data_IF_485216105579
#
_entry.id   IF_485216105579
#
_cell.length_a   1.000
_cell.length_b   1.000
_cell.length_c   1.000
_cell.angle_alpha   90.00
_cell.angle_beta   90.00
_cell.angle_gamma   90.00
#
_symmetry.space_group_name_H-M   'P 1'
#
loop_
_entity.id
_entity.type
_entity.pdbx_description
1 polymer ?
#
# COMPACT_ATOMS: atom_id res chain seq x y z
N UNK A 1 -11.11 -6.69 0.87
CA UNK A 1 -10.43 -6.36 -0.79
C UNK A 1 -10.87 -6.94 -1.98
N UNK A 2 -11.35 -7.94 -1.87
CA UNK A 2 -12.39 -8.70 -2.98
C UNK A 2 -13.75 -8.21 -2.99
N UNK A 3 -14.57 -8.07 -1.98
CA UNK A 3 -15.99 -7.78 -1.38
C UNK A 3 -15.71 -5.85 -1.59
N UNK A 4 -14.77 -5.38 -1.49
CA UNK A 4 -14.53 -3.94 -1.39
C UNK A 4 -14.87 -3.75 -3.00
N UNK A 5 -14.09 -4.22 -3.28
CA UNK A 5 -13.85 -4.35 -5.19
C UNK A 5 -15.37 -4.60 -6.08
N UNK A 6 -16.08 -5.90 -5.52
CA UNK A 6 -17.23 -6.33 -6.21
C UNK A 6 -18.47 -5.63 -5.54
N UNK A 7 -18.53 -4.85 -4.41
CA UNK A 7 -19.50 -4.48 -4.00
C UNK A 7 -20.51 -3.04 -4.78
N UNK A 8 -19.27 -2.21 -5.79
CA UNK A 8 -20.01 -1.02 -6.45
C UNK A 8 -20.61 -1.46 -7.94
N UNK A 9 -20.43 -2.85 -8.25
CA UNK A 9 -20.55 -3.64 -9.30
C UNK A 9 -21.83 -4.37 -8.98
N UNK A 10 -22.24 -4.84 -7.67
CA UNK A 10 -22.90 -5.35 -7.46
C UNK A 10 -24.48 -4.21 -6.74
N UNK A 11 -24.18 -3.34 -5.97
CA UNK A 11 -25.25 -2.14 -5.83
C UNK A 11 -25.66 -1.83 -7.16
N UNK A 12 -24.52 -1.85 -8.54
CA UNK A 12 -25.38 -0.82 -9.67
C UNK A 12 -26.36 -2.18 -10.13
N UNK A 13 -25.69 -3.65 -10.17
CA UNK A 13 -27.20 -4.26 -11.11
C UNK A 13 -28.12 -4.62 -10.25
N UNK A 14 -28.17 -4.02 -8.59
CA UNK A 14 -29.39 -4.04 -7.71
C UNK A 14 -29.79 -2.11 -8.53
N UNK A 15 -29.26 -1.50 -8.87
CA UNK A 15 -29.61 -0.33 -9.25
C UNK A 15 -30.33 -0.28 -10.79
N UNK A 16 -29.74 -1.28 -11.34
CA UNK A 16 -29.77 -1.51 -12.99
C UNK A 16 -31.49 -2.30 -12.93
N UNK A 17 -31.53 -3.10 -12.43
CA UNK A 17 -33.00 -3.56 -11.89
C UNK A 17 -34.01 -2.87 -11.53
N UNK A 18 -34.10 -2.00 -10.26
CA UNK A 18 -34.79 -1.03 -10.12
C UNK A 18 -35.45 -0.39 -11.01
N UNK A 19 -34.57 0.29 -11.69
CA UNK A 19 -34.77 1.35 -13.24
C UNK A 19 -35.86 0.18 -14.15
N UNK A 20 -35.77 -0.96 -13.78
CA UNK A 20 -36.28 -1.99 -14.85
C UNK A 20 -37.95 -2.26 -13.91
N UNK A 21 -38.20 -1.65 -13.24
CA UNK A 21 -39.52 -1.55 -12.06
C UNK A 21 -39.73 -2.92 -11.03
N UNK A 22 -38.56 -3.34 -11.13
CA UNK A 22 -38.17 -5.14 -10.42
C UNK A 22 -38.15 -4.43 -8.53
N UNK A 23 -39.35 -5.30 -7.96
CA UNK A 23 -38.99 -4.73 -6.83
C UNK A 23 -37.90 -4.77 -5.90
N UNK A 24 -37.45 -4.06 -4.64
CA UNK A 24 -36.18 -3.79 -4.02
C UNK A 24 -35.71 -5.42 -3.97
N UNK A 25 -36.15 -6.06 -3.33
CA UNK A 25 -35.64 -7.48 -2.60
C UNK A 25 -35.41 -8.81 -3.94
N UNK A 26 -36.55 -8.01 -4.96
CA UNK A 26 -36.20 -8.70 -5.91
C UNK A 26 -35.18 -8.70 -7.28
N UNK A 27 -34.56 -7.50 -7.11
CA UNK A 27 -33.50 -6.83 -7.40
C UNK A 27 -32.19 -7.14 -6.57
N UNK A 28 -32.39 -7.49 -5.55
CA UNK A 28 -31.31 -8.15 -5.07
C UNK A 28 -31.30 -9.99 -5.10
N UNK A 29 -32.36 -10.19 -5.21
CA UNK A 29 -32.27 -11.59 -5.98
C UNK A 29 -31.74 -11.96 -7.24
N UNK A 30 -31.50 -11.08 -8.32
CA UNK A 30 -31.35 -10.72 -9.58
C UNK A 30 -29.95 -10.50 -9.76
N UNK A 31 -29.77 -9.71 -9.18
CA UNK A 31 -27.87 -9.17 -9.07
C UNK A 31 -27.61 -10.46 -8.44
N UNK A 32 -27.62 -11.04 -6.93
CA UNK A 32 -26.92 -12.22 -6.91
C UNK A 32 -26.69 -13.76 -7.51
N UNK A 33 -27.63 -13.60 -8.77
CA UNK A 33 -27.68 -14.69 -9.68
C UNK A 33 -26.58 -14.14 -10.93
N UNK A 34 -25.78 -13.08 -10.70
CA UNK A 34 -24.84 -12.87 -11.38
C UNK A 34 -23.61 -13.22 -10.62
N UNK A 35 -22.47 -14.50 -11.66
CA UNK A 35 -21.38 -14.90 -10.79
C UNK A 35 -20.17 -14.43 -10.76
N UNK A 36 -20.19 -13.08 -11.42
CA UNK A 36 -19.26 -12.26 -11.25
C UNK A 36 -18.35 -10.75 -10.01
N UNK A 37 -18.91 -11.99 -8.76
CA UNK A 37 -18.46 -11.26 -7.80
C UNK A 37 -17.19 -11.70 -6.93
N UNK A 38 -16.81 -12.70 -7.77
CA UNK A 38 -15.58 -13.87 -6.78
C UNK A 38 -16.33 -14.62 -5.50
N UNK A 39 -15.38 -14.48 -4.65
CA UNK A 39 -15.71 -14.59 -3.50
C UNK A 39 -16.73 -14.14 -2.85
N UNK A 40 -17.46 -12.73 -2.72
CA UNK A 40 -18.17 -12.34 -2.43
C UNK A 40 -19.19 -12.75 -2.91
N UNK A 41 -19.59 -13.60 -4.03
CA UNK A 41 -20.88 -14.23 -4.21
C UNK A 41 -21.34 -15.52 -3.35
N UNK A 42 -20.35 -16.14 -2.37
CA UNK A 42 -20.71 -16.72 -1.12
C UNK A 42 -21.76 -16.40 -0.47
N UNK A 43 -21.10 -14.73 -0.06
CA UNK A 43 -22.40 -14.29 0.94
C UNK A 43 -23.44 -14.02 0.52
N UNK A 44 -23.69 -14.06 -1.05
CA UNK A 44 -24.39 -13.18 -1.89
C UNK A 44 -25.27 -13.78 -1.95
N UNK A 45 -25.27 -15.33 -2.14
CA UNK A 45 -25.87 -16.68 -2.11
C UNK A 45 -26.53 -17.01 -0.96
N UNK A 46 -25.93 -16.28 0.40
CA UNK A 46 -26.17 -16.74 1.58
C UNK A 46 -27.70 -15.10 2.49
N UNK A 47 -27.27 -14.06 1.57
CA UNK A 47 -28.29 -12.82 1.53
C UNK A 47 -29.86 -13.52 1.22
N UNK A 48 -29.02 -14.29 -0.36
CA UNK A 48 -30.53 -14.61 -1.52
C UNK A 48 -31.27 -15.54 -0.61
N UNK A 49 -30.92 -16.59 -0.23
CA UNK A 49 -31.52 -17.25 0.82
C UNK A 49 -32.25 -17.38 1.51
N UNK A 50 -32.01 -15.53 2.31
CA UNK A 50 -32.47 -15.51 3.55
C UNK A 50 -33.78 -14.72 3.26
N UNK A 51 -33.13 -13.84 1.82
CA UNK A 51 -34.74 -13.03 1.28
C UNK A 51 -35.98 -13.93 0.74
N UNK A 52 -35.40 -15.35 0.18
CA UNK A 52 -36.20 -16.24 -0.71
C UNK A 52 -37.23 -16.84 0.63
N UNK A 53 -36.50 -16.90 2.14
CA UNK A 53 -37.04 -17.32 2.97
C UNK A 53 -37.96 -16.21 3.87
N UNK A 54 -37.83 -15.23 3.24
CA UNK A 54 -39.14 -13.83 3.70
C UNK A 54 -38.28 -13.92 5.24
N UNK A 55 -37.22 -13.62 5.30
CA UNK A 55 -36.32 -12.59 6.52
C UNK A 55 -35.68 -11.48 6.15
N UNK A 56 -36.36 -11.17 7.21
CA UNK A 56 -36.53 -9.69 7.34
C UNK A 56 -34.97 -8.63 6.59
N UNK A 57 -34.87 -7.45 6.27
CA UNK A 57 -33.28 -7.22 5.55
C UNK A 57 -32.60 -6.81 6.76
N UNK A 58 -33.00 -6.19 7.77
CA UNK A 58 -32.50 -5.83 9.10
C UNK A 58 -32.08 -7.13 9.29
N UNK A 59 -32.49 -8.14 9.71
CA UNK A 59 -31.95 -9.52 10.29
C UNK A 59 -30.65 -10.17 9.42
N UNK A 60 -31.20 -10.14 8.05
CA UNK A 60 -29.78 -10.70 7.03
C UNK A 60 -28.95 -9.40 7.36
N UNK A 61 -29.31 -7.96 7.51
CA UNK A 61 -27.69 -7.37 7.62
C UNK A 61 -27.25 -7.97 8.80
N UNK A 62 -27.83 -7.58 10.24
CA UNK A 62 -26.98 -8.29 11.37
C UNK A 62 -26.35 -9.64 11.34
N UNK A 63 -26.48 -10.35 10.83
CA UNK A 63 -25.98 -11.63 9.93
C UNK A 63 -24.75 -11.50 8.84
N UNK A 64 -25.15 -10.44 8.35
CA UNK A 64 -23.99 -10.19 7.38
C UNK A 64 -22.38 -9.43 7.80
N UNK A 65 -22.79 -8.91 9.08
CA UNK A 65 -21.82 -7.93 10.15
C UNK A 65 -20.98 -9.00 10.58
N UNK A 66 -21.73 -10.13 11.08
CA UNK A 66 -20.54 -11.14 11.35
C UNK A 66 -20.01 -11.31 11.13
N UNK A 67 -20.24 -11.94 9.32
CA UNK A 67 -19.60 -12.47 8.62
C UNK A 67 -18.50 -11.53 7.42
N UNK A 68 -18.64 -10.61 7.54
CA UNK A 68 -18.00 -9.21 6.56
C UNK A 68 -17.02 -8.82 7.90
N UNK A 69 -15.70 -8.64 7.07
CA UNK A 69 -15.05 -7.63 8.33
C UNK A 69 -14.94 -6.20 7.79
N UNK A 70 -15.00 -5.51 6.27
CA UNK A 70 -14.91 -4.07 5.98
C UNK A 70 -16.31 -3.43 6.53
N UNK A 71 -15.19 -2.42 6.75
CA UNK A 71 -15.94 -1.58 7.45
C UNK A 71 -17.42 -0.14 6.18
N UNK A 72 -15.90 -0.45 5.02
CA UNK A 72 -16.87 0.01 3.97
C UNK A 72 -18.00 -0.33 3.15
N UNK A 73 -17.89 -1.91 2.99
CA UNK A 73 -18.92 -2.93 2.45
C UNK A 73 -20.24 -3.10 3.48
N UNK A 74 -19.58 -3.01 4.83
CA UNK A 74 -21.05 -3.07 6.03
C UNK A 74 -21.82 -1.73 6.04
N UNK A 75 -21.04 -0.50 5.61
CA UNK A 75 -21.69 1.10 5.70
C UNK A 75 -22.70 1.23 4.38
N UNK A 76 -22.21 0.29 2.74
CA UNK A 76 -23.00 0.61 1.97
C UNK A 76 -24.37 -0.18 2.13
N UNK A 77 -23.88 -1.58 2.56
CA UNK A 77 -24.90 -2.25 2.68
C UNK A 77 -25.90 -2.06 3.55
N UNK A 78 -25.47 -1.45 5.11
CA UNK A 78 -26.22 -1.23 5.72
C UNK A 78 -27.37 0.32 5.23
N UNK A 79 -26.35 1.33 4.56
CA UNK A 79 -27.28 2.28 3.27
C UNK A 79 -28.43 2.03 2.63
N UNK A 80 -28.00 0.74 1.71
CA UNK A 80 -28.74 -0.11 1.05
C UNK A 80 -30.04 -0.82 1.94
N UNK A 81 -29.81 -1.28 2.78
CA UNK A 81 -31.36 -1.96 3.60
C UNK A 81 -32.26 -0.71 4.01
N UNK A 82 -31.03 0.09 4.48
CA UNK A 82 -32.20 1.37 5.35
C UNK A 82 -32.67 2.09 4.54
N UNK A 83 -32.25 2.18 3.11
CA UNK A 83 -32.91 3.08 2.36
C UNK A 83 -34.50 2.01 1.41
N UNK A 84 -34.17 0.68 1.56
CA UNK A 84 -35.16 0.01 1.06
C UNK A 84 -36.52 -0.78 2.11
N UNK A 85 -35.92 -0.40 3.35
CA UNK A 85 -37.18 -0.59 4.61
C UNK A 85 -37.68 0.42 4.70
N UNK A 86 -36.75 1.99 4.36
CA UNK A 86 -37.85 3.23 4.76
C UNK A 86 -38.74 3.55 4.10
N UNK A 87 -38.57 3.41 2.54
CA UNK A 87 -39.63 4.12 1.59
C UNK A 87 -39.40 3.29 -0.03
N UNK A 88 -39.08 1.84 0.19
CA UNK A 88 -38.85 0.99 -0.57
C UNK A 88 -37.63 1.65 -2.42
N UNK A 89 -36.66 2.11 -1.40
CA UNK A 89 -35.36 2.30 -2.13
C UNK A 89 -35.91 3.42 -3.13
N UNK A 90 -35.95 4.49 -2.90
CA UNK A 90 -36.15 5.63 -4.36
C UNK A 90 -34.45 5.22 -5.05
N UNK A 91 -34.83 4.82 -6.34
CA UNK A 91 -33.83 4.55 -7.30
C UNK A 91 -32.43 5.55 -7.29
N UNK A 92 -33.68 7.01 -7.04
CA UNK A 92 -32.04 7.68 -6.78
C UNK A 92 -31.22 7.93 -6.22
N UNK A 93 -31.84 7.31 -5.03
CA UNK A 93 -31.25 7.14 -3.51
C UNK A 93 -29.57 6.27 -3.74
N UNK A 94 -30.71 5.21 -4.52
CA UNK A 94 -29.25 3.92 -4.85
C UNK A 94 -28.44 4.39 -5.81
N UNK A 95 -29.01 5.08 -6.94
CA UNK A 95 -27.97 5.46 -7.76
C UNK A 95 -27.06 6.22 -7.01
N UNK A 96 -27.46 7.70 -6.58
CA UNK A 96 -26.49 8.21 -5.72
C UNK A 96 -25.52 7.37 -4.34
N UNK A 97 -26.24 6.15 -4.19
CA UNK A 97 -25.08 5.53 -3.31
C UNK A 97 -23.81 4.87 -4.17
N UNK A 98 -24.55 4.00 -5.17
CA UNK A 98 -23.60 3.71 -6.11
C UNK A 98 -22.40 4.37 -6.56
N UNK A 99 -22.87 5.77 -7.40
CA UNK A 99 -22.00 6.90 -8.16
C UNK A 99 -20.93 7.25 -7.00
N UNK A 100 -21.40 7.52 -5.44
CA UNK A 100 -20.58 8.04 -4.79
C UNK A 100 -19.09 6.60 -4.27
N UNK A 101 -20.02 5.33 -3.91
CA UNK A 101 -19.48 4.25 -4.16
C UNK A 101 -18.03 4.13 -5.03
N UNK A 102 -18.52 3.98 -6.25
CA UNK A 102 -17.79 3.94 -7.57
C UNK A 102 -16.66 5.30 -7.56
N UNK A 103 -16.91 6.80 -7.16
CA UNK A 103 -16.22 8.08 -6.91
C UNK A 103 -15.30 7.50 -5.88
N UNK A 104 -15.34 6.57 -4.53
CA UNK A 104 -14.87 6.38 -3.36
C UNK A 104 -14.06 5.55 -3.82
N UNK A 105 -14.15 4.19 -4.33
CA UNK A 105 -13.02 3.76 -4.71
C UNK A 105 -11.69 3.60 -5.62
N UNK A 106 -12.53 4.65 -6.63
CA UNK A 106 -11.62 5.15 -7.95
C UNK A 106 -11.02 6.57 -7.22
N UNK A 107 -11.18 7.11 -6.32
CA UNK A 107 -10.70 7.87 -5.56
C UNK A 107 -9.35 7.07 -4.46
N UNK A 108 -9.76 5.99 -4.17
CA UNK A 108 -8.45 4.80 -3.58
C UNK A 108 -7.53 4.78 -4.21
N UNK A 109 -8.18 3.90 -5.53
CA UNK A 109 -7.08 3.46 -6.41
C UNK A 109 -6.49 4.62 -7.07
N UNK A 110 -6.84 5.76 -7.18
CA UNK A 110 -6.01 6.86 -7.89
C UNK A 110 -5.19 7.31 -6.79
N UNK A 111 -5.46 7.59 -5.86
CA UNK A 111 -4.50 7.98 -4.56
C UNK A 111 -3.05 6.81 -4.51
N UNK A 112 -3.38 5.58 -4.71
CA UNK A 112 -2.41 4.53 -4.32
C UNK A 112 -1.59 4.52 -5.93
N UNK A 113 -2.26 4.95 -6.71
CA UNK A 113 -1.63 5.39 -7.82
C UNK A 113 -0.61 6.53 -7.98
N UNK A 114 -0.99 7.54 -7.45
CA UNK A 114 -0.33 8.88 -7.37
C UNK A 114 0.84 8.78 -6.40
N UNK A 115 0.95 7.48 -5.58
CA UNK A 115 2.26 7.34 -4.40
C UNK A 115 3.01 6.61 -4.52
N UNK A 116 2.92 5.62 -5.89
CA UNK A 116 3.65 4.99 -6.79
C UNK A 116 5.14 5.25 -6.93
N UNK A 117 4.98 6.79 -7.52
CA UNK A 117 6.49 7.43 -7.84
C UNK A 117 7.05 7.42 -6.47
N UNK A 118 6.35 7.79 -5.11
CA UNK A 118 7.74 7.87 -4.02
C UNK A 118 8.34 6.69 -3.81
N UNK A 119 8.08 5.75 -4.22
CA UNK A 119 8.54 4.43 -4.06
C UNK A 119 10.17 5.04 -4.52
N UNK A 120 9.61 4.72 -5.63
CA UNK A 120 10.96 4.81 -6.79
C UNK A 120 12.09 6.47 -6.17
N UNK A 121 11.66 7.07 -5.83
CA UNK A 121 12.21 8.11 -4.98
C UNK A 121 12.72 8.00 -3.86
N UNK A 122 12.23 6.97 -3.27
CA UNK A 122 13.03 6.39 -1.99
C UNK A 122 14.29 5.96 -2.42
N UNK A 123 14.09 4.83 -3.59
CA UNK A 123 15.61 3.79 -3.96
C UNK A 123 16.14 5.01 -4.54
N UNK A 124 15.90 5.94 -4.79
CA UNK A 124 16.78 6.99 -5.49
C UNK A 124 17.78 7.59 -4.09
N UNK A 125 17.31 8.15 -3.53
CA UNK A 125 17.36 8.64 -1.71
C UNK A 125 18.00 7.69 -1.52
N UNK A 126 18.13 6.42 -1.21
CA UNK A 126 19.16 5.60 -0.84
C UNK A 126 20.43 5.36 -1.30
N UNK A 127 20.09 5.69 -3.23
CA UNK A 127 21.79 5.48 -3.65
C UNK A 127 22.77 7.22 -3.50
N UNK A 128 21.74 7.59 -3.77
CA UNK A 128 22.80 9.19 -3.84
C UNK A 128 23.16 9.52 -2.37
N UNK A 129 22.39 8.91 -1.04
CA UNK A 129 23.36 8.90 0.39
C UNK A 129 24.46 8.00 0.27
N UNK A 130 24.06 6.55 -0.47
CA UNK A 130 25.07 5.70 -0.12
C UNK A 130 26.84 6.65 -0.62
N UNK A 131 26.37 7.19 -1.96
CA UNK A 131 27.32 7.91 -2.97
C UNK A 131 27.69 9.34 -2.20
N UNK A 132 26.91 9.58 -1.99
CA UNK A 132 27.52 11.20 -1.37
C UNK A 132 28.35 11.04 0.04
N UNK A 133 28.16 9.87 0.74
CA UNK A 133 28.88 9.39 1.86
C UNK A 133 30.13 9.08 1.52
N UNK A 134 30.39 8.29 0.99
CA UNK A 134 31.40 7.27 0.29
C UNK A 134 32.06 8.47 -0.22
N UNK A 135 31.60 9.34 -1.02
CA UNK A 135 32.41 10.52 -1.77
C UNK A 135 33.29 10.88 -0.73
N UNK A 136 32.35 11.32 0.31
CA UNK A 136 32.57 12.26 1.74
C UNK A 136 34.14 11.77 2.40
N UNK A 137 33.37 10.32 2.59
CA UNK A 137 34.54 9.49 3.30
C UNK A 137 35.78 9.36 2.68
N UNK A 138 36.24 9.28 1.10
CA UNK A 138 37.45 9.61 0.47
C UNK A 138 38.30 10.24 0.42
N UNK A 139 37.16 11.79 0.43
CA UNK A 139 37.70 12.60 0.17
C UNK A 139 38.55 13.39 1.75
N UNK A 140 37.84 13.02 2.41
CA UNK A 140 38.51 12.72 3.65
C UNK A 140 39.73 11.98 3.75
N UNK A 141 39.57 11.10 3.41
CA UNK A 141 41.07 9.48 3.30
C UNK A 141 42.10 10.47 2.50
N UNK A 142 41.85 10.74 1.26
CA UNK A 142 42.91 11.65 0.33
C UNK A 142 43.51 12.66 1.17
N UNK A 143 42.95 13.65 2.32
CA UNK A 143 43.69 14.87 3.02
C UNK A 143 43.95 14.59 3.41
N UNK A 144 43.90 13.56 4.65
CA UNK A 144 44.91 12.74 5.23
C UNK A 144 46.23 12.25 4.92
N UNK A 145 45.91 11.62 3.55
CA UNK A 145 47.79 11.02 3.06
C UNK A 145 48.06 12.35 3.09
N UNK A 146 48.19 13.46 2.24
CA UNK A 146 48.49 14.60 2.60
C UNK A 146 49.14 14.75 4.34
N UNK A 147 49.15 14.85 5.00
CA UNK A 147 49.30 15.39 6.42
C UNK A 147 50.77 14.86 6.66
N UNK A 148 51.24 15.06 7.82
CA UNK A 148 52.19 14.58 8.11
C UNK A 148 52.90 13.13 8.90
N UNK A 149 53.80 12.11 8.50
CA UNK A 149 53.33 10.92 9.00
C UNK A 149 52.63 10.73 9.85
N UNK A 150 53.13 11.39 11.12
CA UNK A 150 52.67 10.85 12.63
C UNK A 150 51.12 11.40 12.55
N UNK A 151 50.63 12.06 12.27
CA UNK A 151 49.02 12.56 11.91
C UNK A 151 48.47 11.51 11.14
N UNK A 152 48.80 11.06 9.94
CA UNK A 152 48.75 9.82 9.23
C UNK A 152 48.24 8.77 9.74
N UNK A 153 49.17 8.40 10.82
CA UNK A 153 48.95 6.35 11.35
C UNK A 153 47.92 6.76 12.46
N UNK A 154 47.88 8.01 12.97
CA UNK A 154 46.53 8.33 13.86
C UNK A 154 45.69 8.45 13.26
N UNK A 155 45.34 9.23 12.26
CA UNK A 155 43.90 9.19 11.52
C UNK A 155 43.27 8.83 10.78
N UNK A 156 44.31 8.09 9.83
CA UNK A 156 43.70 7.21 8.85
C UNK A 156 43.03 5.57 10.11
N UNK A 157 43.56 5.21 11.23
CA UNK A 157 42.81 4.70 11.93
C UNK A 157 41.53 4.67 12.43
N UNK A 158 41.58 6.34 12.62
CA UNK A 158 39.97 6.40 13.45
C UNK A 158 39.22 6.29 11.98
N UNK A 159 39.88 6.78 11.07
CA UNK A 159 38.44 7.11 9.34
C UNK A 159 37.90 5.86 9.35
N UNK A 160 38.73 4.60 9.53
CA UNK A 160 38.52 3.20 9.15
C UNK A 160 37.29 2.94 9.96
N UNK A 161 37.67 3.05 11.28
CA UNK A 161 36.41 2.89 12.47
C UNK A 161 35.82 3.56 12.14
N UNK A 162 35.42 4.61 11.82
CA UNK A 162 34.26 5.68 11.51
C UNK A 162 33.66 5.15 9.83
N UNK A 163 34.08 4.99 9.04
CA UNK A 163 33.62 4.09 8.11
C UNK A 163 32.57 3.33 8.22
N UNK A 164 33.08 1.89 9.05
CA UNK A 164 31.79 0.75 9.22
C UNK A 164 30.65 1.68 10.05
N UNK A 165 30.95 2.30 10.94
CA UNK A 165 29.62 2.78 12.10
C UNK A 165 28.98 3.85 10.83
N UNK A 166 29.46 4.50 9.69
CA UNK A 166 28.90 5.21 8.58
C UNK A 166 27.83 4.23 7.98
N UNK A 167 28.35 3.16 7.38
CA UNK A 167 27.93 2.53 6.44
C UNK A 167 27.05 1.40 7.24
N UNK A 168 27.03 1.17 8.40
CA UNK A 168 25.76 0.56 9.40
C UNK A 168 25.14 1.66 9.53
N UNK A 169 24.76 2.33 9.99
CA UNK A 169 23.88 3.79 9.85
C UNK A 169 23.27 4.11 8.97
N UNK A 170 23.98 4.23 7.71
CA UNK A 170 23.21 4.06 6.54
C UNK A 170 22.11 2.67 6.11
N UNK A 171 22.74 1.86 6.12
CA UNK A 171 21.95 0.35 5.75
C UNK A 171 20.16 0.25 6.76
N UNK A 172 20.89 0.74 8.08
CA UNK A 172 19.64 1.00 9.41
C UNK A 172 18.69 2.01 9.24
N UNK A 173 18.83 3.23 8.47
CA UNK A 173 18.48 4.31 8.05
C UNK A 173 17.20 3.92 6.79
N UNK A 174 18.35 3.22 6.02
CA UNK A 174 17.41 2.75 4.34
C UNK A 174 16.40 1.46 4.77
N UNK A 175 16.63 0.87 5.71
CA UNK A 175 15.74 -0.50 6.09
C UNK A 175 14.35 -0.30 7.03
N UNK A 176 14.68 1.27 8.06
CA UNK A 176 13.84 1.98 8.55
C UNK A 176 12.84 2.82 7.89
N UNK A 177 13.76 3.10 6.58
CA UNK A 177 12.71 4.39 5.77
C UNK A 177 12.04 3.25 4.61
N UNK A 178 12.32 1.96 4.76
CA UNK A 178 11.25 0.79 3.89
C UNK A 178 9.79 1.21 4.82
N UNK A 179 9.91 0.94 5.97
CA UNK A 179 8.74 0.87 6.84
C UNK A 179 7.94 1.84 6.16
N UNK A 180 8.78 2.77 6.36
CA UNK A 180 7.85 4.05 6.01
C UNK A 180 6.69 4.24 4.62
N UNK A 181 7.83 4.11 3.51
CA UNK A 181 7.58 3.95 2.43
C UNK A 181 6.18 2.49 2.15
N UNK A 182 6.33 1.26 2.76
CA UNK A 182 5.32 0.51 2.84
C UNK A 182 3.79 1.35 3.52
N UNK A 183 4.09 1.99 4.72
CA UNK A 183 2.90 2.63 5.38
C UNK A 183 2.39 3.24 4.31
N UNK A 184 3.01 4.26 3.55
CA UNK A 184 2.94 5.21 3.02
C UNK A 184 2.33 4.74 1.07
N UNK A 185 2.66 3.92 0.49
CA UNK A 185 3.17 3.26 -0.49
C UNK A 185 1.41 2.26 -0.72
N UNK A 186 1.22 1.47 0.48
CA UNK A 186 -0.11 0.50 0.11
C UNK A 186 -0.60 0.57 1.91
N UNK A 187 -0.23 1.55 2.57
CA UNK A 187 -1.69 2.14 3.45
C UNK A 187 -0.82 1.01 4.91
N UNK A 188 -0.47 -0.08 4.79
CA UNK A 188 -0.03 -1.17 5.61
C UNK A 188 1.27 -0.98 6.42
N UNK A 189 1.66 -1.25 7.54
CA UNK A 189 3.34 -1.42 7.81
C UNK A 189 3.81 -3.04 7.62
N UNK A 190 2.81 -4.32 7.56
CA UNK A 190 3.08 -4.98 7.20
C UNK A 190 3.69 -5.79 5.33
N UNK A 191 3.19 -4.62 4.93
CA UNK A 191 3.66 -4.35 3.08
C UNK A 191 5.17 -3.33 3.57
N UNK A 192 5.03 -3.10 3.99
CA UNK A 192 6.62 -2.37 4.49
C UNK A 192 7.91 -3.47 4.60
N UNK A 193 7.71 -4.52 5.06
CA UNK A 193 8.93 -5.85 5.35
C UNK A 193 9.67 -6.00 3.80
N UNK A 194 8.41 -5.57 2.71
CA UNK A 194 9.06 -5.91 1.87
C UNK A 194 10.11 -4.92 1.13
N UNK A 195 10.21 -3.74 1.57
CA UNK A 195 10.38 -2.74 1.39
C UNK A 195 11.64 -2.51 2.19
N UNK A 196 11.48 -2.97 3.16
CA UNK A 196 13.22 -2.62 4.38
C UNK A 196 13.88 -3.89 3.55
N UNK A 197 13.55 -4.51 3.28
CA UNK A 197 14.39 -6.22 2.89
C UNK A 197 15.08 -5.43 1.54
N UNK A 198 14.33 -4.88 0.68
CA UNK A 198 14.80 -4.35 -0.93
C UNK A 198 15.54 -3.18 -0.64
N UNK A 199 15.32 -2.36 0.17
CA UNK A 199 16.37 -1.04 0.39
C UNK A 199 17.40 -1.24 1.12
N UNK A 200 17.26 -1.93 2.04
CA UNK A 200 18.73 -2.54 2.32
C UNK A 200 19.84 -3.06 1.42
N UNK A 201 19.02 -3.90 1.08
CA UNK A 201 20.34 -4.69 -0.24
C UNK A 201 20.43 -3.66 -1.05
N UNK A 202 19.53 -2.97 -1.60
CA UNK A 202 20.22 -1.40 -2.40
C UNK A 202 20.86 -0.73 -1.81
N UNK A 203 21.01 -0.17 -0.68
CA UNK A 203 21.99 0.47 0.41
C UNK A 203 23.48 0.00 0.30
N UNK A 204 23.17 -1.31 0.63
CA UNK A 204 24.52 -2.76 0.56
C UNK A 204 25.13 -2.38 -1.06
N UNK A 205 24.34 -2.95 -1.48
CA UNK A 205 24.59 -2.88 -3.28
C UNK A 205 25.28 -1.16 -3.52
N UNK A 206 24.64 -0.32 -3.45
CA UNK A 206 25.17 1.05 -3.96
C UNK A 206 26.61 1.36 -2.92
N UNK A 207 26.48 1.03 -2.03
CA UNK A 207 27.56 1.03 -0.87
C UNK A 207 29.06 0.20 -1.60
N UNK A 208 29.02 -0.44 -2.05
CA UNK A 208 29.87 -1.90 -2.60
C UNK A 208 30.40 -1.08 -3.57
N UNK A 209 29.20 -0.66 -4.93
CA UNK A 209 29.43 -0.15 -6.07
C UNK A 209 30.17 1.18 -6.06
N UNK A 210 29.81 2.20 -5.22
CA UNK A 210 30.37 3.30 -4.80
C UNK A 210 31.75 3.33 -4.36
N UNK A 211 32.05 2.46 -3.80
CA UNK A 211 33.21 2.10 -3.13
C UNK A 211 34.66 1.62 -4.63
N UNK A 212 33.77 0.35 -5.57
CA UNK A 212 34.62 0.15 -6.30
C UNK A 212 34.70 0.81 -7.56
N UNK A 213 33.65 2.26 -7.61
CA UNK A 213 33.83 3.14 -8.54
C UNK A 213 34.90 4.08 -8.13
N UNK A 214 35.15 4.66 -6.86
CA UNK A 214 35.89 5.58 -6.77
C UNK A 214 37.46 4.81 -6.28
N UNK A 215 37.38 3.25 -6.02
CA UNK A 215 38.84 2.83 -6.31
C UNK A 215 39.42 2.76 -7.76
N UNK A 216 38.39 2.68 -8.51
CA UNK A 216 39.36 2.83 -10.19
C UNK A 216 39.13 4.30 -10.47
N UNK A 217 38.86 5.25 -10.13
CA UNK A 217 39.14 6.85 -10.60
C UNK A 217 39.79 7.52 -10.31
N UNK A 218 40.31 6.93 -8.34
CA UNK A 218 41.26 7.25 -7.54
C UNK A 218 42.78 6.44 -7.49
N UNK A 219 42.61 5.71 -7.93
CA UNK A 219 43.57 4.28 -7.51
C UNK A 219 43.82 4.01 -5.91
N UNK A 220 43.12 5.17 -5.50
CA UNK A 220 43.52 5.00 -3.72
C UNK A 220 42.26 3.89 -2.83
N UNK A 221 42.52 2.53 -2.67
CA UNK A 221 41.51 1.57 -1.53
C UNK A 221 41.69 2.16 -0.38
N UNK A 222 40.43 2.42 0.19
CA UNK A 222 40.03 2.80 1.56
C UNK A 222 40.70 1.34 2.28
N UNK A 223 40.86 1.83 3.01
CA UNK A 223 41.39 0.66 4.69
C UNK A 223 39.95 0.12 4.81
N UNK A 224 40.50 -0.86 4.78
CA UNK A 224 38.85 -1.54 5.42
C UNK A 224 38.92 -1.69 6.74
#
# INVERSE_FOLDING_TARGET
YNAEESLPSFLRDITESQKTGISPEKSIIHATKRRDYGPFSQFLELVRSQIEWGVSLKDIFENFKQKISSWQVLINFMMMVETIEVGGGPVRSLEILSEYSEKEFESQVNKRALLKPYVILAFVWSVLIALTTTIVTMTMYILTEFSTPTLYASMSSEIAGQIGVFSLGIIFQCWISGFFIGKISEGNFAAGLKYCALLAITAYVSLVLSQSFLVELFGVAPPV
#
